data_IF_666825644562
#
_entry.id   IF_666825644562
#
_cell.length_a   1.000
_cell.length_b   1.000
_cell.length_c   1.000
_cell.angle_alpha   90.00
_cell.angle_beta   90.00
_cell.angle_gamma   90.00
#
_symmetry.space_group_name_H-M   'P 1'
#
loop_
_entity.id
_entity.type
_entity.pdbx_description
1 polymer ?
#
# COMPACT_ATOMS: atom_id res chain seq x y z
N UNK A 1 -34.22 -53.95 -9.14
CA UNK A 1 -34.86 -52.58 -9.45
C UNK A 1 -35.42 -51.68 -8.53
N UNK A 2 -35.90 -52.52 -7.80
CA UNK A 2 -36.33 -51.62 -6.13
C UNK A 2 -35.02 -51.14 -5.49
N UNK A 3 -34.17 -52.34 -5.01
CA UNK A 3 -32.76 -51.76 -4.27
C UNK A 3 -32.16 -50.82 -5.27
N UNK A 4 -32.01 -50.71 -6.45
CA UNK A 4 -31.28 -49.65 -6.93
C UNK A 4 -32.36 -48.08 -6.78
N UNK A 5 -33.78 -48.25 -6.87
CA UNK A 5 -34.24 -46.85 -6.64
C UNK A 5 -33.65 -46.53 -5.03
N UNK A 6 -34.08 -47.53 -4.36
CA UNK A 6 -33.37 -46.77 -2.79
C UNK A 6 -31.97 -46.55 -2.92
N UNK A 7 -31.10 -46.60 -3.81
CA UNK A 7 -29.62 -46.58 -4.00
C UNK A 7 -29.49 -44.87 -4.38
N UNK A 8 -30.61 -44.55 -5.28
CA UNK A 8 -30.47 -43.32 -6.09
C UNK A 8 -31.22 -42.24 -5.25
N UNK A 9 -32.09 -42.75 -4.14
CA UNK A 9 -33.09 -41.88 -3.55
C UNK A 9 -31.89 -41.33 -2.13
N UNK A 10 -31.26 -42.60 -1.85
CA UNK A 10 -30.27 -41.80 -0.90
C UNK A 10 -29.43 -40.77 -1.56
N UNK A 11 -29.23 -41.21 -2.79
CA UNK A 11 -27.61 -40.06 -3.50
C UNK A 11 -28.45 -39.00 -3.95
N UNK A 12 -29.48 -38.48 -3.96
CA UNK A 12 -29.96 -37.37 -4.34
C UNK A 12 -30.65 -36.72 -2.86
N UNK A 13 -30.56 -36.81 -1.73
CA UNK A 13 -30.54 -36.42 -0.34
C UNK A 13 -29.19 -36.12 0.25
N UNK A 14 -28.02 -36.04 -0.53
CA UNK A 14 -26.86 -35.87 -0.13
C UNK A 14 -26.30 -34.92 -0.64
N UNK A 15 -27.06 -34.36 -2.20
CA UNK A 15 -26.81 -33.02 -2.08
C UNK A 15 -27.74 -31.74 -1.79
N UNK A 16 -28.34 -32.04 -0.67
CA UNK A 16 -29.54 -31.25 0.16
C UNK A 16 -28.92 -29.64 1.11
N UNK A 17 -27.19 -29.94 1.40
CA UNK A 17 -26.23 -28.99 2.02
C UNK A 17 -25.97 -27.90 1.29
N UNK A 18 -26.45 -26.68 1.23
CA UNK A 18 -26.05 -25.37 0.32
C UNK A 18 -25.97 -25.12 1.86
N UNK A 19 -24.92 -24.60 1.87
CA UNK A 19 -24.35 -23.76 3.01
C UNK A 19 -24.47 -22.56 2.61
N UNK A 20 -25.53 -21.60 3.15
CA UNK A 20 -26.39 -20.55 3.17
C UNK A 20 -25.05 -19.62 4.08
N UNK A 21 -24.04 -18.99 3.78
CA UNK A 21 -23.50 -18.23 4.54
C UNK A 21 -23.79 -17.34 4.60
N UNK A 22 -24.31 -17.23 5.96
CA UNK A 22 -25.11 -16.08 6.60
C UNK A 22 -24.07 -14.85 6.37
N UNK A 23 -24.81 -13.40 5.77
CA UNK A 23 -24.39 -12.67 5.20
C UNK A 23 -24.85 -11.23 6.24
N UNK A 24 -23.61 -10.86 6.55
CA UNK A 24 -24.56 -9.18 7.27
C UNK A 24 -24.14 -8.06 6.74
N UNK A 25 -25.39 -7.14 6.60
CA UNK A 25 -25.14 -5.45 5.88
C UNK A 25 -24.86 -4.67 6.70
N UNK A 26 -23.89 -4.39 6.00
CA UNK A 26 -22.60 -3.17 6.63
C UNK A 26 -23.10 -1.77 6.14
N UNK A 27 -23.02 -0.80 6.95
CA UNK A 27 -23.14 0.50 6.77
C UNK A 27 -21.90 1.08 6.36
N UNK A 28 -21.08 1.15 5.17
CA UNK A 28 -19.88 2.25 4.45
C UNK A 28 -20.31 3.84 4.53
N UNK A 29 -19.05 3.73 4.36
CA UNK A 29 -18.97 5.89 4.14
C UNK A 29 -17.24 5.41 3.69
N UNK A 30 -17.29 6.38 2.81
CA UNK A 30 -16.24 6.66 1.91
C UNK A 30 -15.70 7.72 1.73
N UNK A 31 -14.46 8.16 2.05
CA UNK A 31 -13.72 9.39 2.58
C UNK A 31 -13.07 9.65 1.56
N UNK A 32 -12.74 10.62 1.23
CA UNK A 32 -11.61 11.31 0.08
C UNK A 32 -10.94 12.47 -0.26
N UNK A 33 -9.89 13.15 -0.60
CA UNK A 33 -9.42 14.09 -0.51
C UNK A 33 -9.81 14.96 -1.04
N UNK A 34 -10.91 14.79 -2.62
CA UNK A 34 -11.29 15.73 -3.14
C UNK A 34 -13.25 15.70 -3.23
N UNK A 35 -13.24 16.35 -3.58
CA UNK A 35 -14.80 16.51 -3.73
C UNK A 35 -16.19 15.68 -4.27
N UNK A 36 -15.71 14.80 -4.98
CA UNK A 36 -16.57 13.31 -5.62
C UNK A 36 -16.29 12.45 -4.77
N UNK A 37 -17.81 11.94 -4.18
CA UNK A 37 -17.46 10.52 -3.48
C UNK A 37 -18.35 9.94 -4.25
N UNK A 38 -19.51 10.17 -4.98
CA UNK A 38 -20.50 9.70 -5.65
C UNK A 38 -19.97 8.83 -6.43
N UNK A 39 -21.13 7.51 -6.33
CA UNK A 39 -20.87 6.56 -8.01
C UNK A 39 -19.79 5.82 -7.92
N UNK A 40 -19.00 5.86 -6.48
CA UNK A 40 -17.62 4.47 -6.59
C UNK A 40 -18.37 3.00 -6.40
N UNK A 41 -17.51 2.27 -7.16
CA UNK A 41 -18.34 1.33 -7.10
C UNK A 41 -17.66 0.53 -6.27
N UNK A 42 -18.56 -0.09 -5.50
CA UNK A 42 -17.87 -1.44 -4.35
C UNK A 42 -18.71 -2.51 -4.29
N UNK A 43 -17.97 -3.15 -4.19
CA UNK A 43 -17.69 -4.71 -5.19
C UNK A 43 -17.35 -6.12 -4.50
N UNK A 44 -18.04 -6.90 -3.74
CA UNK A 44 -17.73 -8.00 -2.88
C UNK A 44 -17.68 -9.11 -3.68
N UNK A 45 -16.40 -9.51 -3.92
CA UNK A 45 -16.24 -10.53 -5.50
C UNK A 45 -16.15 -12.03 -4.71
N UNK A 46 -15.87 -12.01 -3.20
CA UNK A 46 -16.79 -12.96 -2.40
C UNK A 46 -18.40 -13.97 -2.92
N UNK A 47 -18.73 -12.37 -2.68
CA UNK A 47 -20.45 -13.22 -3.17
C UNK A 47 -21.00 -12.42 -4.29
N UNK A 48 -19.79 -11.64 -5.25
CA UNK A 48 -20.40 -11.12 -7.00
C UNK A 48 -21.28 -10.76 -6.68
N UNK A 49 -21.13 -9.24 -5.78
CA UNK A 49 -22.52 -8.16 -5.65
C UNK A 49 -21.88 -7.39 -5.49
N UNK A 50 -22.71 -5.82 -6.21
CA UNK A 50 -21.98 -4.73 -6.09
C UNK A 50 -23.00 -3.81 -5.63
N UNK A 51 -22.84 -2.36 -5.36
CA UNK A 51 -23.28 -1.31 -5.25
C UNK A 51 -22.63 0.14 -5.32
N UNK A 52 -23.30 0.94 -5.31
CA UNK A 52 -22.73 2.35 -5.40
C UNK A 52 -22.83 3.36 -5.04
N UNK A 53 -21.78 4.43 -4.16
CA UNK A 53 -21.94 5.31 -3.27
C UNK A 53 -22.77 6.21 -4.00
N UNK A 54 -23.73 6.96 -2.94
CA UNK A 54 -24.30 8.21 -2.63
C UNK A 54 -23.55 9.28 -2.94
N UNK A 55 -24.46 10.39 -2.85
CA UNK A 55 -23.80 11.92 -2.69
C UNK A 55 -22.98 12.10 -1.63
N UNK A 56 -22.93 11.40 -0.45
CA UNK A 56 -22.29 11.60 0.89
C UNK A 56 -21.36 10.39 0.97
N UNK A 57 -20.87 9.84 0.06
CA UNK A 57 -20.26 8.90 -0.15
C UNK A 57 -20.92 7.27 0.90
N UNK A 58 -22.11 7.49 0.67
CA UNK A 58 -22.50 6.28 1.84
C UNK A 58 -22.78 5.19 0.89
N UNK A 59 -22.69 3.94 1.53
CA UNK A 59 -23.04 2.73 0.79
C UNK A 59 -23.74 1.38 1.79
N UNK A 60 -24.39 0.38 1.14
CA UNK A 60 -24.79 -0.63 2.55
C UNK A 60 -24.79 -1.70 1.38
N UNK A 61 -23.58 -2.48 2.22
CA UNK A 61 -23.22 -4.17 0.87
C UNK A 61 -23.31 -5.32 2.35
N UNK A 62 -24.23 -6.51 1.81
CA UNK A 62 -23.94 -7.63 2.65
C UNK A 62 -22.53 -8.72 2.92
N UNK A 63 -22.50 -8.88 3.46
CA UNK A 63 -20.60 -9.24 3.91
C UNK A 63 -20.61 -10.05 4.65
N UNK A 64 -19.28 -11.23 4.50
CA UNK A 64 -19.33 -12.48 5.45
C UNK A 64 -17.63 -12.24 5.86
N UNK A 65 -17.42 -12.83 7.07
CA UNK A 65 -16.03 -13.14 7.66
C UNK A 65 -14.77 -13.09 6.42
N UNK A 66 -14.02 -12.70 6.27
CA UNK A 66 -12.78 -13.04 5.24
C UNK A 66 -13.16 -12.61 3.65
N UNK A 67 -14.74 -12.06 3.31
CA UNK A 67 -15.14 -11.62 2.14
C UNK A 67 -14.34 -10.43 1.68
N UNK A 68 -13.74 -9.95 0.49
CA UNK A 68 -12.90 -9.30 -0.55
C UNK A 68 -13.62 -8.38 -0.98
N UNK A 69 -13.52 -7.39 -0.43
CA UNK A 69 -14.37 -5.90 -1.15
C UNK A 69 -13.50 -5.09 -1.89
N UNK A 70 -13.87 -5.04 -2.95
CA UNK A 70 -13.68 -4.08 -4.22
C UNK A 70 -14.22 -2.40 -4.03
N UNK A 71 -12.79 -1.54 -4.16
CA UNK A 71 -13.37 -0.62 -4.27
C UNK A 71 -12.86 0.55 -5.37
N UNK A 72 -13.64 0.87 -6.40
CA UNK A 72 -13.16 0.84 -8.02
C UNK A 72 -13.87 2.43 -8.44
N UNK A 73 -13.30 3.26 -8.83
CA UNK A 73 -13.10 4.72 -9.27
C UNK A 73 -12.25 5.17 -10.18
N UNK A 74 -12.72 6.16 -11.15
CA UNK A 74 -11.79 6.49 -12.20
C UNK A 74 -10.71 7.46 -11.81
N UNK A 75 -11.09 7.67 -10.81
CA UNK A 75 -11.01 9.52 -10.14
C UNK A 75 -9.84 9.22 -9.03
N UNK A 76 -9.88 7.62 -8.64
CA UNK A 76 -9.63 7.23 -7.50
C UNK A 76 -8.51 5.86 -7.69
N UNK A 77 -7.62 5.76 -6.58
CA UNK A 77 -6.43 4.21 -6.71
C UNK A 77 -7.70 3.20 -6.61
N UNK A 78 -7.43 2.21 -6.81
CA UNK A 78 -8.02 0.92 -6.42
C UNK A 78 -7.95 0.62 -5.21
N UNK A 79 -8.49 -0.04 -4.04
CA UNK A 79 -8.65 -0.36 -2.94
C UNK A 79 -9.23 -1.69 -2.81
N UNK A 80 -8.48 -2.58 -2.00
CA UNK A 80 -8.92 -3.90 -1.60
C UNK A 80 -8.98 -3.93 0.14
N UNK A 81 -10.44 -4.27 0.25
CA UNK A 81 -9.99 -4.60 1.41
C UNK A 81 -10.88 -5.77 2.05
N UNK A 82 -10.23 -6.60 3.09
CA UNK A 82 -10.65 -7.78 3.45
C UNK A 82 -11.23 -7.61 4.96
N UNK A 83 -12.80 -8.54 4.73
CA UNK A 83 -13.57 -7.96 5.83
C UNK A 83 -13.06 -9.01 7.09
N UNK A 84 -12.77 -8.12 8.05
CA UNK A 84 -12.49 -8.35 9.79
C UNK A 84 -13.43 -8.82 10.60
N UNK A 85 -13.21 -9.66 11.72
CA UNK A 85 -14.09 -9.55 13.05
C UNK A 85 -14.89 -8.40 13.49
N UNK A 86 -13.90 -7.35 13.28
CA UNK A 86 -14.52 -6.24 13.95
C UNK A 86 -15.55 -5.26 13.22
N UNK A 87 -15.24 -5.60 11.71
CA UNK A 87 -16.23 -4.73 11.00
C UNK A 87 -17.73 -5.43 10.52
N UNK A 88 -18.08 -6.74 10.86
CA UNK A 88 -19.33 -7.44 11.33
C UNK A 88 -19.61 -7.18 12.89
N UNK A 89 -18.96 -6.85 13.91
CA UNK A 89 -19.30 -6.49 15.09
C UNK A 89 -19.80 -5.17 15.00
N UNK A 90 -19.08 -3.90 14.64
CA UNK A 90 -19.34 -2.66 14.41
C UNK A 90 -20.43 -2.23 13.31
N UNK A 91 -21.20 -3.58 12.35
CA UNK A 91 -21.68 -3.31 11.37
C UNK A 91 -21.57 -2.01 10.67
N UNK A 92 -19.87 -1.45 10.73
CA UNK A 92 -19.90 -0.38 10.67
C UNK A 92 -18.41 -0.19 9.47
N UNK A 93 -18.06 0.64 8.37
CA UNK A 93 -16.92 0.15 7.33
C UNK A 93 -16.40 1.85 7.01
N UNK A 94 -15.48 2.49 7.19
CA UNK A 94 -14.80 3.39 6.77
C UNK A 94 -13.38 3.38 5.80
N UNK A 95 -13.54 3.82 5.12
CA UNK A 95 -13.13 3.38 3.32
C UNK A 95 -12.34 5.07 2.98
N UNK A 96 -11.20 4.88 3.03
CA UNK A 96 -9.97 6.20 2.69
C UNK A 96 -9.97 5.88 1.34
N UNK A 97 -10.10 6.89 0.25
CA UNK A 97 -9.28 6.66 -1.07
C UNK A 97 -8.65 7.72 -2.02
N UNK A 98 -7.45 7.75 -2.48
CA UNK A 98 -6.25 8.62 -2.49
C UNK A 98 -6.75 8.86 -3.80
N UNK A 99 -6.86 9.98 -4.24
CA UNK A 99 -7.08 10.59 -5.94
C UNK A 99 -5.73 9.96 -6.91
N UNK A 100 -5.96 9.22 -7.80
CA UNK A 100 -5.20 8.55 -8.84
C UNK A 100 -4.95 10.02 -9.60
N UNK A 101 -3.98 10.93 -9.45
CA UNK A 101 -2.90 11.92 -10.47
C UNK A 101 -2.62 11.13 -11.74
N UNK A 102 -2.94 11.39 -12.89
CA UNK A 102 -2.43 10.90 -13.64
C UNK A 102 -1.69 11.63 -14.34
N UNK A 103 -0.41 11.80 -14.08
CA UNK A 103 0.73 12.46 -14.22
C UNK A 103 0.60 12.53 -15.65
N UNK A 104 0.35 13.53 -16.99
CA UNK A 104 0.54 13.49 -18.48
C UNK A 104 2.38 13.21 -18.25
N UNK A 105 2.85 12.93 -18.84
CA UNK A 105 4.70 12.91 -19.57
C UNK A 105 4.81 14.15 -19.83
N UNK A 106 5.79 14.92 -19.40
CA UNK A 106 6.27 15.88 -19.95
C UNK A 106 6.77 15.87 -21.33
N UNK A 107 6.10 16.31 -22.51
CA UNK A 107 7.05 16.30 -23.91
C UNK A 107 8.01 17.06 -24.20
N UNK A 108 9.20 17.05 -24.11
CA UNK A 108 9.97 17.71 -24.70
C UNK A 108 10.38 17.95 -25.90
N UNK A 109 9.79 19.28 -26.35
CA UNK A 109 10.02 19.49 -27.67
C UNK A 109 11.32 20.12 -28.20
N UNK A 110 11.96 19.07 -28.47
CA UNK A 110 13.74 19.39 -28.75
C UNK A 110 14.13 20.59 -29.90
N UNK A 111 13.34 22.16 -29.94
CA UNK A 111 13.71 22.80 -31.01
C UNK A 111 15.12 23.06 -31.62
N UNK A 112 16.29 21.86 -31.00
CA UNK A 112 17.98 22.28 -31.42
C UNK A 112 17.74 20.71 -32.92
N UNK A 113 17.50 21.28 -33.91
CA UNK A 113 17.73 20.96 -35.06
C UNK A 113 18.50 19.49 -35.78
N UNK A 114 17.71 19.12 -36.19
CA UNK A 114 18.60 17.73 -36.78
C UNK A 114 19.44 18.55 -37.29
N UNK A 115 20.27 17.35 -37.58
CA UNK A 115 21.64 18.26 -38.18
C UNK A 115 21.49 18.29 -39.98
N UNK A 116 20.72 17.37 -40.30
CA UNK A 116 20.33 16.55 -41.50
C UNK A 116 21.37 15.73 -42.08
N UNK A 117 21.92 15.16 -41.30
CA UNK A 117 22.94 13.78 -42.00
C UNK A 117 22.37 12.97 -40.48
N UNK A 118 21.99 11.80 -41.22
CA UNK A 118 20.73 10.82 -41.02
C UNK A 118 21.70 9.70 -40.17
N UNK A 119 23.01 9.76 -40.46
CA UNK A 119 23.70 8.69 -39.78
C UNK A 119 24.16 9.45 -38.21
N UNK A 120 25.02 10.84 -38.19
CA UNK A 120 24.93 11.66 -36.94
C UNK A 120 23.97 11.30 -36.15
N UNK A 121 22.69 12.08 -36.80
CA UNK A 121 21.67 12.72 -35.80
C UNK A 121 21.24 10.78 -35.37
N UNK A 122 21.13 9.77 -36.08
CA UNK A 122 20.88 8.40 -35.03
C UNK A 122 21.36 8.12 -34.39
N UNK A 123 22.88 9.02 -34.40
CA UNK A 123 23.77 8.73 -33.30
C UNK A 123 23.47 9.69 -31.82
N UNK A 124 23.39 10.32 -32.52
CA UNK A 124 23.01 11.09 -31.32
C UNK A 124 21.49 11.26 -30.31
N UNK A 125 20.51 10.51 -30.84
CA UNK A 125 19.20 9.89 -29.94
C UNK A 125 19.70 9.16 -28.85
N UNK A 126 19.55 9.56 -27.72
CA UNK A 126 19.81 8.90 -26.15
C UNK A 126 18.14 7.89 -26.28
N UNK A 127 18.46 6.78 -26.75
CA UNK A 127 17.60 5.87 -26.20
C UNK A 127 17.35 5.56 -25.02
N UNK A 128 16.19 6.27 -24.53
CA UNK A 128 15.58 5.61 -23.35
C UNK A 128 15.02 4.53 -23.35
N UNK A 129 15.71 3.26 -23.04
CA UNK A 129 15.73 2.03 -22.69
C UNK A 129 14.66 1.81 -20.58
N UNK A 130 13.28 2.16 -20.57
CA UNK A 130 12.43 2.49 -19.73
C UNK A 130 12.86 0.59 -19.27
N UNK A 131 12.96 1.14 -18.15
CA UNK A 131 13.04 -0.15 -17.14
C UNK A 131 11.49 -0.73 -16.83
N UNK A 132 11.51 -2.35 -17.63
CA UNK A 132 10.04 -2.14 -17.70
C UNK A 132 9.23 -2.65 -16.12
N UNK A 133 10.44 -2.50 -15.13
CA UNK A 133 10.41 -3.56 -13.72
C UNK A 133 9.38 -1.81 -13.32
N UNK A 134 9.51 -1.11 -13.98
CA UNK A 134 8.66 0.19 -12.91
C UNK A 134 7.27 -0.11 -13.04
N UNK A 135 6.42 -0.70 -14.38
CA UNK A 135 5.38 -1.14 -14.89
C UNK A 135 4.84 -1.82 -13.89
N UNK A 136 5.32 -1.63 -12.69
CA UNK A 136 4.40 -3.49 -11.85
C UNK A 136 3.67 -2.88 -10.95
N UNK A 137 2.37 -2.42 -11.86
CA UNK A 137 1.14 -2.02 -10.76
C UNK A 137 0.07 -3.38 -11.37
N UNK A 138 -0.14 -4.18 -9.84
CA UNK A 138 -0.90 -4.87 -9.90
C UNK A 138 -0.42 -6.48 -10.83
N UNK A 139 0.07 -7.12 -11.05
CA UNK A 139 0.03 -8.49 -11.38
C UNK A 139 0.25 -9.13 -10.37
N UNK A 140 -0.84 -9.74 -9.65
CA UNK A 140 -0.99 -10.65 -8.07
C UNK A 140 -0.02 -11.99 -8.95
N UNK A 141 0.23 -12.37 -9.67
CA UNK A 141 0.80 -13.38 -10.62
C UNK A 141 1.74 -13.83 -11.58
N UNK A 142 3.14 -13.09 -11.28
CA UNK A 142 4.21 -12.71 -12.13
C UNK A 142 5.03 -14.38 -12.83
N UNK A 143 4.70 -15.47 -11.63
CA UNK A 143 5.35 -16.62 -11.73
C UNK A 143 4.19 -17.83 -12.76
N UNK A 144 2.77 -17.01 -13.31
CA UNK A 144 2.09 -17.86 -13.77
C UNK A 144 2.36 -17.27 -15.25
N UNK A 145 3.19 -16.12 -15.78
CA UNK A 145 3.60 -15.93 -16.90
C UNK A 145 5.21 -16.02 -17.00
N UNK A 146 6.22 -17.24 -16.96
CA UNK A 146 7.50 -17.66 -17.22
C UNK A 146 7.58 -17.22 -18.94
N UNK A 147 8.15 -16.32 -19.45
CA UNK A 147 8.94 -16.21 -19.99
C UNK A 147 10.17 -17.35 -20.51
N UNK A 148 10.44 -18.03 -21.53
CA UNK A 148 11.35 -19.11 -21.32
C UNK A 148 12.67 -18.33 -21.85
N UNK A 149 13.59 -18.31 -20.98
CA UNK A 149 14.97 -17.88 -21.40
C UNK A 149 15.62 -17.84 -22.70
N UNK A 150 15.88 -16.83 -23.48
CA UNK A 150 16.02 -16.78 -24.88
C UNK A 150 17.49 -16.73 -24.81
N UNK A 151 18.52 -16.90 -25.71
CA UNK A 151 20.04 -16.76 -26.04
C UNK A 151 20.30 -15.33 -25.82
N UNK A 152 19.50 -14.15 -25.72
CA UNK A 152 19.48 -12.60 -25.05
C UNK A 152 19.42 -12.60 -23.75
N UNK A 153 19.31 -13.50 -22.82
CA UNK A 153 18.81 -12.95 -21.63
C UNK A 153 20.26 -13.35 -20.70
N UNK A 154 20.09 -12.26 -20.20
CA UNK A 154 21.45 -12.30 -19.28
C UNK A 154 21.46 -13.58 -18.27
N UNK A 155 23.01 -13.84 -17.57
CA UNK A 155 22.61 -15.12 -16.64
C UNK A 155 22.75 -14.45 -15.63
N UNK A 156 21.58 -14.57 -14.76
CA UNK A 156 21.06 -14.08 -13.98
C UNK A 156 21.93 -14.97 -12.69
N UNK A 157 22.37 -14.71 -11.64
CA UNK A 157 23.24 -15.31 -10.34
C UNK A 157 21.98 -15.76 -9.54
N UNK A 158 21.56 -17.11 -9.41
CA UNK A 158 20.60 -17.48 -8.52
C UNK A 158 20.91 -17.16 -6.67
N UNK A 159 22.04 -16.89 -6.67
CA UNK A 159 22.59 -17.11 -5.37
C UNK A 159 22.02 -15.49 -4.84
N UNK A 160 21.84 -14.77 -5.85
CA UNK A 160 21.41 -13.33 -5.35
C UNK A 160 20.35 -12.97 -4.68
N UNK A 161 19.01 -14.24 -4.76
CA UNK A 161 17.83 -14.26 -4.52
C UNK A 161 17.63 -14.17 -3.14
N UNK A 162 18.74 -15.20 -2.15
CA UNK A 162 18.84 -15.91 -0.93
C UNK A 162 18.97 -15.23 0.23
N UNK A 163 19.26 -13.83 0.40
CA UNK A 163 19.45 -13.03 1.21
C UNK A 163 18.76 -11.77 1.22
N UNK A 164 17.95 -11.76 2.20
CA UNK A 164 17.31 -10.80 2.47
C UNK A 164 16.47 -9.32 1.70
N UNK A 165 15.68 -10.26 1.38
CA UNK A 165 14.41 -9.50 1.52
C UNK A 165 14.08 -9.50 3.03
N UNK A 166 13.94 -8.53 3.74
CA UNK A 166 13.08 -7.74 5.19
C UNK A 166 11.57 -7.83 5.09
N UNK A 167 10.80 -9.21 4.03
CA UNK A 167 9.62 -8.63 4.30
C UNK A 167 8.69 -9.16 5.79
N UNK A 168 8.97 -8.73 6.50
CA UNK A 168 7.78 -8.83 7.73
C UNK A 168 6.53 -8.78 7.47
N UNK A 169 5.46 -9.53 7.18
CA UNK A 169 3.86 -9.55 7.42
C UNK A 169 3.70 -9.42 5.81
N UNK A 170 4.81 -9.27 4.94
CA UNK A 170 4.69 -8.74 3.05
C UNK A 170 4.68 -7.27 2.99
N UNK A 171 4.92 -6.49 4.10
CA UNK A 171 5.15 -4.94 4.01
C UNK A 171 6.49 -5.16 2.96
N UNK A 172 6.73 -4.00 2.36
CA UNK A 172 7.90 -3.92 2.39
C UNK A 172 8.86 -2.49 2.66
N UNK A 173 9.47 -2.85 4.32
CA UNK A 173 10.58 -2.38 4.76
C UNK A 173 11.03 -0.88 4.75
N UNK A 174 11.62 -1.06 3.22
CA UNK A 174 12.37 0.03 2.54
C UNK A 174 11.22 1.04 2.39
N UNK A 175 10.33 0.17 1.44
CA UNK A 175 8.82 1.84 0.96
C UNK A 175 8.23 2.32 2.56
N UNK A 176 8.15 1.56 3.72
CA UNK A 176 7.84 1.82 4.54
C UNK A 176 8.00 3.31 5.57
N UNK A 177 9.73 2.73 5.43
CA UNK A 177 10.52 3.90 6.34
C UNK A 177 10.92 4.84 5.37
N UNK A 178 10.83 4.60 3.82
CA UNK A 178 11.27 5.64 2.88
C UNK A 178 10.25 6.71 2.49
N UNK A 179 9.00 5.99 2.46
CA UNK A 179 7.58 7.03 2.22
C UNK A 179 6.91 7.46 3.53
N UNK A 180 6.90 6.91 4.68
CA UNK A 180 6.07 6.91 5.81
C UNK A 180 6.74 7.51 7.02
N UNK A 181 8.36 7.18 7.35
CA UNK A 181 8.92 7.71 7.95
C UNK A 181 9.83 8.78 8.28
N UNK A 182 10.87 8.91 7.06
CA UNK A 182 11.54 9.61 6.84
C UNK A 182 11.45 10.94 6.57
N UNK A 183 10.16 11.01 6.38
CA UNK A 183 9.65 12.47 5.68
C UNK A 183 9.09 13.03 7.31
N UNK A 184 8.94 12.52 8.25
CA UNK A 184 8.45 12.89 9.42
C UNK A 184 9.65 13.55 10.01
N UNK A 185 10.87 12.97 10.24
CA UNK A 185 11.62 13.26 10.94
C UNK A 185 12.89 14.66 9.35
N UNK A 186 12.94 14.36 8.59
CA UNK A 186 13.26 15.41 7.33
C UNK A 186 12.93 16.68 7.30
N UNK A 187 11.67 16.52 7.15
CA UNK A 187 10.93 17.96 7.44
C UNK A 187 11.48 19.40 8.46
N UNK A 188 11.75 18.57 9.28
CA UNK A 188 12.38 19.73 10.37
C UNK A 188 13.62 19.92 10.36
N UNK A 189 14.75 19.08 9.49
CA UNK A 189 16.43 19.58 9.25
C UNK A 189 16.40 20.97 8.76
N UNK A 190 16.68 21.89 9.35
CA UNK A 190 17.22 23.65 8.72
C UNK A 190 18.20 23.75 7.23
N UNK A 191 19.40 22.89 7.39
CA UNK A 191 20.38 22.97 6.66
C UNK A 191 20.37 21.24 5.50
N UNK A 192 19.55 20.95 4.93
CA UNK A 192 19.32 19.81 4.46
C UNK A 192 20.51 18.90 3.55
N UNK A 193 21.20 20.24 2.95
CA UNK A 193 22.46 20.12 1.81
C UNK A 193 23.56 20.06 2.59
N UNK A 194 23.81 20.62 3.80
CA UNK A 194 24.93 20.16 4.75
C UNK A 194 25.34 18.78 5.14
N UNK A 195 23.76 18.40 5.80
CA UNK A 195 23.57 16.73 6.54
C UNK A 195 23.43 15.79 5.04
N UNK A 196 23.64 16.19 3.76
CA UNK A 196 23.64 15.14 3.00
C UNK A 196 22.25 14.42 2.72
N UNK A 197 21.08 15.12 3.36
CA UNK A 197 19.78 14.25 3.26
C UNK A 197 19.01 14.81 1.92
N UNK A 198 18.31 14.15 1.26
CA UNK A 198 17.65 14.44 0.21
C UNK A 198 16.36 15.25 0.64
N UNK A 199 15.68 16.26 -0.01
CA UNK A 199 14.73 17.20 0.29
C UNK A 199 13.28 16.05 -0.33
N UNK A 200 12.75 15.77 0.51
CA UNK A 200 11.17 15.03 0.52
C UNK A 200 10.27 15.55 0.35
N UNK A 201 9.05 15.98 -1.13
CA UNK A 201 7.81 16.69 -0.74
C UNK A 201 7.40 15.88 0.44
N UNK A 202 7.29 16.53 1.41
CA UNK A 202 6.40 16.80 2.80
C UNK A 202 4.50 16.90 2.56
N UNK A 203 3.79 15.88 1.77
CA UNK A 203 2.54 16.34 1.76
C UNK A 203 1.69 15.61 3.41
N UNK A 204 0.61 16.82 3.86
CA UNK A 204 0.13 15.85 4.70
C UNK A 204 -0.26 14.96 5.46
N UNK A 205 -0.81 14.42 4.06
CA UNK A 205 -1.03 12.92 3.88
C UNK A 205 -0.16 12.03 4.60
N UNK A 206 0.97 12.37 4.23
CA UNK A 206 2.38 11.46 4.40
C UNK A 206 2.53 11.48 5.76
N UNK A 207 2.66 12.64 6.31
CA UNK A 207 2.76 13.07 8.22
C UNK A 207 1.00 11.98 8.84
N UNK A 208 0.14 12.38 8.22
CA UNK A 208 -0.44 10.93 8.78
C UNK A 208 -0.52 9.63 8.79
N UNK A 209 -0.26 9.71 7.67
CA UNK A 209 0.49 7.66 7.82
C UNK A 209 1.60 7.31 8.54
N UNK A 210 3.07 8.07 8.42
CA UNK A 210 3.90 7.66 9.18
C UNK A 210 3.18 8.27 10.51
N UNK A 211 2.22 8.49 11.26
CA UNK A 211 1.87 8.82 12.44
C UNK A 211 0.80 7.60 12.84
N UNK A 212 0.01 7.16 11.63
CA UNK A 212 -0.43 5.83 12.13
C UNK A 212 0.26 4.64 12.38
N UNK A 213 1.43 4.59 11.69
CA UNK A 213 2.28 3.59 11.68
C UNK A 213 2.99 3.46 12.96
N UNK A 214 3.66 4.99 13.72
CA UNK A 214 3.77 4.82 15.07
C UNK A 214 3.03 4.19 16.03
N UNK A 215 1.73 4.76 15.62
CA UNK A 215 0.48 4.40 16.80
C UNK A 215 0.59 2.56 17.08
N UNK A 216 0.24 2.21 15.67
CA UNK A 216 0.07 1.00 15.45
C UNK A 216 1.20 -0.03 15.83
N UNK A 217 2.12 0.17 15.35
CA UNK A 217 3.71 -0.85 15.37
C UNK A 217 4.50 -0.17 16.69
N UNK A 218 4.50 0.91 17.34
CA UNK A 218 4.84 0.98 18.84
C UNK A 218 4.31 1.49 19.65
N UNK A 219 2.75 1.17 19.58
CA UNK A 219 1.63 1.40 20.48
C UNK A 219 2.24 3.07 21.62
N UNK A 220 2.35 3.80 20.66
CA UNK A 220 2.50 5.42 21.37
C UNK A 220 0.84 5.92 20.82
N UNK A 221 0.43 6.46 22.33
CA UNK A 221 -0.80 7.11 21.96
C UNK A 221 -1.24 8.32 20.71
N UNK A 222 -2.06 8.16 20.29
CA UNK A 222 -2.34 9.37 19.14
C UNK A 222 -1.84 10.44 19.22
N UNK A 223 -2.80 10.87 20.69
CA UNK A 223 -2.09 12.57 21.41
C UNK A 223 -0.64 12.59 21.66
N UNK A 224 0.03 11.75 21.91
CA UNK A 224 1.56 11.47 21.94
C UNK A 224 2.36 11.52 20.84
N UNK A 225 2.03 11.45 19.28
CA UNK A 225 2.83 10.30 18.72
C UNK A 225 3.69 12.13 18.14
N UNK A 226 3.28 13.48 18.66
CA UNK A 226 3.96 14.48 18.39
C UNK A 226 5.34 14.71 19.20
N UNK A 227 5.26 14.14 20.34
CA UNK A 227 5.89 14.19 21.59
C UNK A 227 7.06 12.93 21.32
N UNK A 228 6.60 12.11 20.90
CA UNK A 228 7.36 11.10 20.77
C UNK A 228 8.61 11.48 19.33
N UNK A 229 8.13 11.82 18.12
CA UNK A 229 8.93 12.24 17.43
C UNK A 229 10.03 13.34 17.85
N UNK A 230 9.23 14.12 18.55
CA UNK A 230 10.13 15.05 19.18
C UNK A 230 11.01 14.80 20.36
N UNK A 231 10.58 13.77 20.46
CA UNK A 231 11.64 13.13 21.61
C UNK A 231 13.04 12.38 20.84
N UNK A 232 12.63 12.02 19.85
CA UNK A 232 13.40 11.13 18.84
C UNK A 232 14.51 12.10 18.56
N UNK A 233 13.87 13.29 18.02
CA UNK A 233 14.60 14.63 17.28
C UNK A 233 15.66 15.20 18.32
N UNK A 234 15.01 15.17 20.07
CA UNK A 234 15.87 16.29 20.79
C UNK A 234 17.02 15.22 21.28
N UNK A 235 17.07 14.11 20.83
CA UNK A 235 17.61 13.30 21.58
C UNK A 235 19.56 14.07 21.06
N UNK A 236 20.15 13.49 21.95
CA UNK A 236 21.86 14.35 21.79
C UNK A 236 22.98 13.62 20.84
N UNK A 237 22.11 12.29 20.96
CA UNK A 237 22.81 10.84 20.05
C UNK A 237 22.28 10.70 18.61
N UNK A 238 21.83 11.65 18.65
CA UNK A 238 20.28 11.34 17.06
C UNK A 238 21.54 11.89 16.00
N UNK A 239 21.95 10.12 15.47
CA UNK A 239 22.86 9.99 13.62
C UNK A 239 21.83 10.60 12.77
N UNK A 240 21.44 11.59 12.36
CA UNK A 240 20.90 12.23 11.48
C UNK A 240 21.43 11.57 10.14
N UNK A 241 22.32 10.83 9.90
CA UNK A 241 22.45 10.09 9.03
C UNK A 241 21.61 9.05 8.36
N UNK A 242 20.92 7.75 9.37
CA UNK A 242 20.39 7.23 9.76
C UNK A 242 18.91 7.51 8.77
N UNK A 243 18.71 9.13 8.46
CA UNK A 243 17.89 9.35 7.76
C UNK A 243 18.39 9.60 6.12
N UNK A 244 19.47 8.66 5.45
CA UNK A 244 19.77 8.33 4.11
C UNK A 244 19.25 7.15 4.05
N UNK A 245 19.12 6.93 2.77
CA UNK A 245 18.64 5.31 1.72
C UNK A 245 19.56 4.81 2.02
N UNK A 246 18.99 3.30 2.62
CA UNK A 246 19.97 2.30 2.38
C UNK A 246 20.28 1.77 4.03
N UNK A 247 19.63 2.75 5.24
CA UNK A 247 19.76 1.89 6.39
C UNK A 247 18.22 1.98 7.36
N UNK A 248 17.12 1.94 6.38
CA UNK A 248 16.17 1.57 6.82
C UNK A 248 16.09 0.98 8.16
N UNK A 249 16.58 -0.28 8.30
CA UNK A 249 16.46 -1.32 9.04
C UNK A 249 17.21 -0.68 10.70
N UNK A 250 18.40 -0.17 10.33
CA UNK A 250 18.63 0.46 11.65
C UNK A 250 17.87 1.63 12.25
N UNK A 251 17.52 2.57 11.29
CA UNK A 251 16.70 3.15 11.95
C UNK A 251 15.24 3.20 12.29
N UNK A 252 14.63 2.01 11.57
CA UNK A 252 12.97 1.56 12.52
C UNK A 252 13.68 0.62 13.85
N UNK A 253 15.13 0.24 14.44
CA UNK A 253 15.39 -0.52 15.16
C UNK A 253 15.35 0.75 16.20
N UNK A 254 15.99 1.57 15.59
CA UNK A 254 16.36 3.01 16.63
C UNK A 254 15.00 3.75 17.30
N UNK A 255 13.91 3.27 16.14
CA UNK A 255 12.49 4.32 16.31
C UNK A 255 11.88 3.16 17.55
N UNK A 256 11.89 1.52 17.28
CA UNK A 256 11.48 0.83 18.30
C UNK A 256 12.23 0.70 19.63
N UNK A 257 13.23 0.92 19.99
CA UNK A 257 14.15 1.31 21.08
C UNK A 257 14.06 2.65 21.89
N UNK A 258 13.65 3.71 21.05
CA UNK A 258 12.97 4.68 21.77
C UNK A 258 11.64 4.86 21.80
N UNK A 259 10.93 4.19 21.29
CA UNK A 259 9.29 3.76 21.53
C UNK A 259 9.25 3.18 23.19
N UNK A 260 9.88 2.13 23.55
CA UNK A 260 10.18 1.83 24.70
C UNK A 260 10.86 2.40 25.74
N UNK A 261 11.63 3.21 24.87
CA UNK A 261 12.45 4.28 26.75
C UNK A 261 11.02 5.58 26.66
N UNK A 262 10.53 6.05 25.75
CA UNK A 262 9.37 6.97 26.01
C UNK A 262 7.81 6.50 26.57
N UNK A 263 7.70 5.32 26.32
CA UNK A 263 6.67 4.99 27.09
C UNK A 263 6.80 4.85 28.34
N UNK A 264 8.38 4.27 28.69
CA UNK A 264 9.02 3.72 30.03
C UNK A 264 9.08 5.66 31.10
N UNK A 265 9.62 6.50 30.39
CA UNK A 265 10.03 7.93 31.02
C UNK A 265 8.04 8.81 31.02
N UNK A 266 7.40 8.28 30.14
CA UNK A 266 6.09 8.37 29.98
C UNK A 266 4.57 8.12 31.01
N UNK A 267 5.59 7.25 32.22
CA UNK A 267 4.54 6.77 33.26
C UNK A 267 4.19 7.23 34.23
N UNK A 268 3.11 7.90 33.77
CA UNK A 268 1.98 8.22 35.06
C UNK A 268 0.70 8.39 34.39
N UNK A 269 -0.23 7.31 34.92
CA UNK A 269 -1.63 7.90 35.24
C UNK A 269 -2.59 7.57 34.33
N UNK A 270 -3.13 6.75 33.89
CA UNK A 270 -4.71 6.30 33.75
C UNK A 270 -5.08 5.24 34.05
#
# INVERSE_FOLDING_TARGET
MKKILLLLLTFSFSYLGAQNLDRIEVEGKIIVEGDDVEGITVFNTSSNKGVITNEKGEFKIAVALNDFIEFRALQYQNFDLKVSQAILDSKRMRVFLIEEINKLDEILVLTKGLTGDLGTDVSSVQTFNPKLDALYFGIKRSDEYEFSDDNRSSIENEVVHSQARTMVNGLNIVNVVDQLLLPLFRNKIKDKEASGVPEVPTTSVKYYFGSEFIIDNFNIPEHRVEEFIRFVEDDEDFDVTLLNYGRELEFLELLYQKSLIFLKSGGDKD
#
